data_IF_326456618642
#
_entry.id   IF_326456618642
#
_cell.length_a   1.000
_cell.length_b   1.000
_cell.length_c   1.000
_cell.angle_alpha   90.00
_cell.angle_beta   90.00
_cell.angle_gamma   90.00
#
_symmetry.space_group_name_H-M   'P 1'
#
loop_
_entity.id
_entity.type
_entity.pdbx_description
1 polymer ?
#
# COMPACT_ATOMS: atom_id res chain seq x y z
N UNK A 1 -10.27 17.08 -2.89
CA UNK A 1 -9.52 17.23 -3.02
C UNK A 1 -8.87 16.36 -4.43
N UNK A 2 -9.00 17.00 -5.42
CA UNK A 2 -8.34 16.06 -7.45
C UNK A 2 -7.02 15.63 -7.06
N UNK A 3 -6.52 15.33 -7.82
CA UNK A 3 -5.25 14.72 -8.05
C UNK A 3 -4.27 16.03 -8.47
N UNK A 4 -4.58 17.21 -8.99
CA UNK A 4 -4.01 18.54 -8.70
C UNK A 4 -3.31 18.93 -7.55
N UNK A 5 -4.17 18.95 -6.50
CA UNK A 5 -4.00 20.27 -5.65
C UNK A 5 -3.32 19.20 -4.44
N UNK A 6 -3.60 17.14 -4.87
CA UNK A 6 -3.10 16.68 -3.79
C UNK A 6 -1.72 16.69 -4.57
N UNK A 7 -1.05 16.18 -5.53
CA UNK A 7 0.32 15.77 -5.54
C UNK A 7 0.96 17.11 -5.65
N UNK A 8 0.71 18.37 -5.96
CA UNK A 8 1.35 20.01 -5.11
C UNK A 8 1.85 19.68 -4.07
N UNK A 9 0.70 19.21 -2.76
CA UNK A 9 0.98 19.12 -1.44
C UNK A 9 2.10 18.03 -1.20
N UNK A 10 1.96 16.69 -2.09
CA UNK A 10 3.56 16.01 -1.83
C UNK A 10 4.60 16.66 -1.90
N UNK A 11 4.25 17.45 -3.49
CA UNK A 11 5.72 18.09 -3.73
C UNK A 11 6.03 19.48 -2.96
N UNK A 12 5.17 19.50 -2.34
CA UNK A 12 5.30 20.75 -1.48
C UNK A 12 6.44 20.47 -0.09
N UNK A 13 5.99 19.38 0.62
CA UNK A 13 6.32 18.49 1.49
C UNK A 13 7.50 18.00 1.65
N UNK A 14 8.31 17.69 0.20
CA UNK A 14 9.53 17.07 -0.65
C UNK A 14 9.30 15.77 -0.65
N UNK A 15 8.22 15.45 -1.31
CA UNK A 15 7.88 14.12 -1.38
C UNK A 15 7.71 14.14 -3.21
N UNK A 16 8.24 13.33 -3.89
CA UNK A 16 8.55 12.92 -4.98
C UNK A 16 7.32 11.90 -5.69
N UNK A 17 6.08 11.79 -5.68
CA UNK A 17 5.20 10.73 -6.37
C UNK A 17 5.62 10.08 -7.79
N UNK A 18 5.34 8.82 -7.46
CA UNK A 18 5.35 8.41 -8.95
C UNK A 18 3.95 8.09 -8.99
N UNK A 19 2.99 8.10 -9.80
CA UNK A 19 1.76 7.36 -9.85
C UNK A 19 2.12 6.21 -10.92
N UNK A 20 0.93 5.04 -10.61
CA UNK A 20 1.12 3.50 -10.84
C UNK A 20 -0.10 3.45 -11.81
N UNK A 21 -0.55 3.22 -12.46
CA UNK A 21 -1.66 3.01 -13.02
C UNK A 21 -1.78 1.71 -13.35
N UNK A 22 -3.31 0.86 -13.29
CA UNK A 22 -4.00 -0.31 -13.85
C UNK A 22 -3.83 -0.50 -15.26
N UNK A 23 -3.29 -1.81 -15.45
CA UNK A 23 -3.02 -2.81 -17.32
C UNK A 23 -4.34 -3.29 -17.30
N UNK A 24 -4.51 -4.22 -17.50
CA UNK A 24 -5.30 -5.53 -18.06
C UNK A 24 -5.45 -6.43 -16.70
N UNK A 25 -6.71 -6.21 -16.29
CA UNK A 25 -6.86 -7.33 -15.00
C UNK A 25 -6.48 -8.94 -15.03
N UNK A 26 -5.76 -9.69 -14.27
CA UNK A 26 -5.72 -10.71 -14.40
C UNK A 26 -7.04 -11.73 -14.27
N UNK A 27 -6.68 -12.98 -15.47
CA UNK A 27 -8.01 -13.54 -15.58
C UNK A 27 -8.45 -14.11 -14.52
N UNK A 28 -8.22 -14.46 -13.26
CA UNK A 28 -8.49 -14.73 -12.28
C UNK A 28 -9.29 -13.46 -11.61
N UNK A 29 -9.04 -12.76 -11.80
CA UNK A 29 -10.25 -11.40 -11.17
C UNK A 29 -11.29 -11.33 -11.59
N UNK A 30 -11.64 -12.25 -12.69
CA UNK A 30 -12.93 -12.19 -13.70
C UNK A 30 -13.73 -12.50 -12.34
N UNK A 31 -13.95 -13.04 -11.65
CA UNK A 31 -15.20 -13.62 -10.50
C UNK A 31 -15.25 -12.47 -9.58
N UNK A 32 -14.21 -11.70 -9.26
CA UNK A 32 -14.72 -10.59 -8.21
C UNK A 32 -15.16 -9.38 -9.08
N UNK A 33 -14.55 -9.40 -10.46
CA UNK A 33 -14.85 -8.15 -11.18
C UNK A 33 -16.30 -8.59 -11.61
N UNK A 34 -17.16 -9.09 -11.68
CA UNK A 34 -18.86 -10.01 -11.89
C UNK A 34 -19.62 -9.56 -10.50
N UNK A 35 -18.78 -10.59 -9.68
CA UNK A 35 -19.74 -9.66 -8.03
C UNK A 35 -19.57 -8.05 -7.67
N UNK A 36 -18.72 -7.68 -8.43
CA UNK A 36 -18.49 -5.86 -8.40
C UNK A 36 -19.48 -5.50 -9.11
N UNK A 37 -20.04 -6.02 -10.53
CA UNK A 37 -21.17 -5.42 -11.15
C UNK A 37 -22.22 -5.93 -10.77
N UNK A 38 -22.42 -6.85 -10.56
CA UNK A 38 -23.92 -7.33 -9.59
C UNK A 38 -24.24 -6.33 -8.65
N UNK A 39 -23.36 -6.31 -7.08
CA UNK A 39 -23.42 -5.15 -6.54
C UNK A 39 -23.61 -4.20 -7.11
N UNK A 40 -23.27 -3.45 -8.32
CA UNK A 40 -23.44 -2.49 -8.99
C UNK A 40 -25.35 -2.19 -9.53
N UNK A 41 -25.18 -2.87 -9.99
CA UNK A 41 -26.71 -3.77 -10.77
C UNK A 41 -27.53 -3.34 -9.61
N UNK A 42 -27.10 -3.96 -8.65
CA UNK A 42 -28.01 -4.34 -6.83
C UNK A 42 -28.35 -2.74 -6.77
N UNK A 43 -27.60 -1.95 -6.30
CA UNK A 43 -27.00 -0.32 -6.16
C UNK A 43 -28.00 0.72 -6.54
N UNK A 44 -27.88 0.12 -8.27
CA UNK A 44 -28.64 1.08 -9.40
C UNK A 44 -30.36 0.92 -9.21
N UNK A 45 -30.51 -0.47 -8.44
CA UNK A 45 -31.83 -0.52 -8.75
C UNK A 45 -32.08 0.19 -7.19
N UNK A 46 -31.30 -0.17 -6.16
CA UNK A 46 -32.02 0.35 -5.06
C UNK A 46 -31.99 2.41 -4.84
N UNK A 47 -30.96 1.94 -5.63
CA UNK A 47 -31.22 4.43 -6.50
C UNK A 47 -32.57 4.64 -6.87
N UNK A 48 -32.99 3.56 -7.52
CA UNK A 48 -34.22 4.10 -8.73
C UNK A 48 -34.90 4.02 -7.41
N UNK A 49 -35.39 3.25 -6.47
CA UNK A 49 -36.16 3.16 -5.54
C UNK A 49 -35.87 4.20 -4.47
N UNK A 50 -35.29 4.45 -4.09
CA UNK A 50 -34.38 5.76 -3.06
C UNK A 50 -35.13 7.07 -3.96
N UNK A 51 -34.96 7.14 -5.57
CA UNK A 51 -35.22 8.38 -6.13
C UNK A 51 -37.11 8.53 -5.79
N UNK A 52 -37.61 7.55 -6.34
CA UNK A 52 -39.31 7.08 -6.57
C UNK A 52 -39.76 7.91 -4.54
N UNK A 53 -39.09 7.24 -3.85
CA UNK A 53 -39.21 7.36 -2.46
C UNK A 53 -38.39 9.13 -1.49
N UNK A 54 -38.32 9.66 -2.54
CA UNK A 54 -37.58 10.99 -1.58
C UNK A 54 -36.36 10.76 -1.07
N UNK A 55 -35.90 9.71 -0.95
CA UNK A 55 -34.69 9.47 0.59
C UNK A 55 -33.77 9.79 -0.16
N UNK A 56 -33.10 11.17 0.23
CA UNK A 56 -31.67 12.00 -0.22
C UNK A 56 -30.91 11.48 0.42
N UNK A 57 -31.10 10.39 1.31
CA UNK A 57 -29.84 10.33 2.29
C UNK A 57 -29.31 8.25 1.56
N UNK A 58 -30.30 7.88 1.01
CA UNK A 58 -30.62 7.02 -0.10
C UNK A 58 -29.72 6.79 -1.13
N UNK A 59 -30.35 8.51 -2.10
CA UNK A 59 -29.60 8.81 -3.06
C UNK A 59 -28.40 8.86 -2.74
N UNK A 60 -27.87 9.38 -2.07
CA UNK A 60 -26.04 10.37 -1.94
C UNK A 60 -25.74 7.97 -2.02
N UNK A 61 -26.19 7.87 -0.42
CA UNK A 61 -25.48 6.61 -0.20
C UNK A 61 -24.73 5.60 -1.52
N UNK A 62 -26.39 5.35 -2.36
CA UNK A 62 -26.14 4.41 -3.50
C UNK A 62 -25.78 5.32 -4.89
N UNK A 63 -25.90 6.54 -4.84
CA UNK A 63 -24.72 7.26 -5.96
C UNK A 63 -23.11 7.03 -5.66
N UNK A 64 -23.22 7.04 -4.54
CA UNK A 64 -21.37 6.71 -3.99
C UNK A 64 -21.20 5.19 -4.12
N UNK A 65 -21.81 4.54 -4.51
CA UNK A 65 -21.75 2.88 -4.92
C UNK A 65 -21.84 2.85 -6.12
N UNK A 66 -22.56 3.78 -7.56
CA UNK A 66 -22.20 3.71 -8.71
C UNK A 66 -20.89 4.29 -9.27
N UNK A 67 -20.18 4.85 -8.66
CA UNK A 67 -18.94 5.83 -9.24
C UNK A 67 -18.25 4.57 -9.13
N UNK A 68 -17.39 4.97 -10.80
CA UNK A 68 -16.63 3.53 -11.39
C UNK A 68 -15.48 4.93 -12.39
N UNK A 69 -14.65 4.38 -12.03
CA UNK A 69 -13.52 5.04 -12.89
C UNK A 69 -13.56 4.62 -14.23
N UNK A 70 -13.28 5.37 -15.21
CA UNK A 70 -13.58 4.99 -16.29
C UNK A 70 -12.11 5.37 -17.42
N UNK A 71 -11.82 4.58 -18.31
CA UNK A 71 -10.51 5.25 -19.18
C UNK A 71 -10.40 6.78 -19.10
N UNK A 72 -11.72 7.32 -19.56
CA UNK A 72 -11.31 8.50 -19.52
C UNK A 72 -11.14 9.67 -18.47
N UNK A 73 -11.22 8.59 -17.37
CA UNK A 73 -10.78 9.87 -16.12
C UNK A 73 -9.14 9.40 -15.89
N UNK A 74 -8.97 7.84 -16.07
CA UNK A 74 -7.45 7.85 -16.44
C UNK A 74 -6.72 8.66 -17.85
N UNK A 75 -6.81 8.50 -18.79
CA UNK A 75 -6.15 9.42 -19.61
C UNK A 75 -5.99 10.79 -18.95
N UNK A 76 -7.08 11.23 -18.64
CA UNK A 76 -7.16 12.93 -18.39
C UNK A 76 -6.16 12.83 -16.87
N UNK A 77 -6.04 12.17 -16.42
CA UNK A 77 -5.05 12.06 -15.27
C UNK A 77 -3.80 12.06 -15.43
N UNK A 78 -3.82 11.34 -16.98
CA UNK A 78 -2.16 11.22 -17.19
C UNK A 78 -1.75 12.19 -17.55
N UNK A 79 -2.68 12.34 -18.97
CA UNK A 79 -2.53 14.07 -19.49
C UNK A 79 -2.22 15.30 -18.14
N UNK A 80 -2.81 15.41 -17.31
CA UNK A 80 -2.84 16.59 -16.18
C UNK A 80 -1.31 15.73 -15.78
N UNK A 81 -0.93 15.25 -15.28
CA UNK A 81 0.60 14.33 -14.51
C UNK A 81 1.38 14.81 -15.27
N UNK A 82 1.49 14.51 -16.50
CA UNK A 82 2.47 15.17 -17.90
C UNK A 82 2.60 16.42 -17.94
N UNK A 83 1.28 17.36 -17.48
CA UNK A 83 1.52 18.56 -17.99
C UNK A 83 2.03 19.14 -16.31
N UNK A 84 1.76 18.85 -15.27
CA UNK A 84 2.60 18.86 -13.87
C UNK A 84 3.97 18.61 -14.05
N UNK A 85 4.38 17.48 -15.19
CA UNK A 85 5.76 17.58 -14.70
C UNK A 85 6.17 16.11 -14.03
N UNK A 86 5.50 15.25 -13.54
CA UNK A 86 5.07 13.85 -12.67
C UNK A 86 5.21 12.73 -13.18
N UNK A 87 6.17 11.79 -13.33
CA UNK A 87 6.28 10.35 -14.18
C UNK A 87 5.13 9.94 -13.51
N UNK A 88 4.51 8.97 -14.55
CA UNK A 88 3.32 7.88 -14.22
C UNK A 88 3.81 7.00 -14.80
N UNK A 89 3.78 5.51 -14.56
CA UNK A 89 3.92 4.40 -15.35
C UNK A 89 2.58 3.71 -15.67
N UNK A 90 2.36 2.90 -16.49
CA UNK A 90 1.25 2.15 -16.79
C UNK A 90 1.76 0.44 -16.19
N UNK A 91 1.44 0.17 -15.81
CA UNK A 91 1.33 -1.15 -15.27
C UNK A 91 0.47 -2.33 -16.38
N UNK A 92 1.53 -3.38 -16.67
CA UNK A 92 1.04 -4.08 -17.54
C UNK A 92 -0.80 -4.84 -16.81
N UNK A 93 -0.54 -5.11 -16.06
CA UNK A 93 -1.70 -5.97 -15.12
C UNK A 93 -1.85 -4.87 -13.70
N UNK A 94 -1.68 -5.57 -12.43
CA UNK A 94 -2.05 -4.81 -11.20
C UNK A 94 -0.81 -3.81 -10.88
N UNK A 95 -1.43 -2.13 -10.92
CA UNK A 95 -0.79 -1.45 -10.11
C UNK A 95 0.41 -1.80 -8.83
N UNK A 96 -0.52 -1.99 -8.18
CA UNK A 96 -0.01 -2.52 -6.79
C UNK A 96 1.27 -3.68 -6.65
N UNK A 97 1.22 -4.36 -7.84
CA UNK A 97 2.28 -5.27 -8.18
C UNK A 97 3.84 -4.69 -8.95
N UNK A 98 3.18 -3.59 -9.41
CA UNK A 98 4.25 -2.91 -10.06
C UNK A 98 4.86 -1.99 -9.49
N UNK A 99 4.23 -1.36 -8.58
CA UNK A 99 5.14 -0.85 -7.05
C UNK A 99 5.67 -1.44 -6.05
N UNK A 100 5.34 -2.35 -5.84
CA UNK A 100 5.87 -3.30 -4.98
C UNK A 100 7.35 -3.61 -5.72
N UNK A 101 7.61 -4.22 -7.20
CA UNK A 101 8.84 -4.20 -7.51
C UNK A 101 9.32 -2.71 -7.84
N UNK A 102 9.02 -1.76 -8.12
CA UNK A 102 9.54 -0.45 -7.96
C UNK A 102 10.43 -0.39 -6.61
N UNK A 103 9.64 -0.93 -5.39
CA UNK A 103 10.37 -0.90 -4.00
C UNK A 103 11.38 -1.63 -3.82
N UNK A 104 11.24 -2.62 -4.42
CA UNK A 104 12.19 -3.86 -4.10
C UNK A 104 13.55 -4.09 -4.90
N UNK A 105 13.41 -2.97 -5.80
CA UNK A 105 14.56 -2.47 -7.02
C UNK A 105 15.08 -1.25 -6.39
N UNK A 106 14.81 -0.21 -5.10
CA UNK A 106 14.99 0.78 -4.55
C UNK A 106 14.98 2.02 -5.57
N UNK A 107 13.64 1.62 -6.56
CA UNK A 107 13.54 2.95 -7.31
C UNK A 107 12.72 3.64 -6.58
N UNK A 108 11.84 3.74 -5.45
CA UNK A 108 11.03 4.45 -4.96
C UNK A 108 11.00 3.86 -3.48
N UNK A 109 10.92 4.64 -2.17
CA UNK A 109 10.78 4.34 -0.98
C UNK A 109 9.80 3.12 -0.81
N UNK A 110 8.90 3.74 -0.55
CA UNK A 110 6.87 2.98 -0.01
C UNK A 110 6.16 3.02 -1.27
N UNK A 111 4.95 2.06 -1.11
CA UNK A 111 3.88 2.20 -1.80
C UNK A 111 3.17 3.05 -1.12
N UNK A 112 2.43 4.12 -1.91
CA UNK A 112 1.24 4.29 -1.29
C UNK A 112 -0.24 4.14 -1.78
N UNK A 113 -0.60 3.42 -0.90
CA UNK A 113 -1.79 2.83 -1.49
C UNK A 113 -2.86 2.13 0.05
N UNK A 114 -3.98 2.40 -0.02
CA UNK A 114 -5.00 1.84 1.17
C UNK A 114 -5.08 0.37 0.68
N UNK A 115 -4.88 -0.30 -0.35
CA UNK A 115 -5.00 -1.85 -0.74
C UNK A 115 -3.59 -2.22 -0.06
N UNK A 116 -3.98 -3.40 0.89
CA UNK A 116 -2.97 -3.92 1.93
C UNK A 116 -1.83 -5.52 0.75
N UNK A 117 -2.75 -5.53 -0.16
CA UNK A 117 -2.22 -6.42 -1.19
C UNK A 117 -0.98 -6.27 -2.02
N UNK A 118 -0.71 -5.20 -1.70
CA UNK A 118 0.88 -4.43 -1.93
C UNK A 118 1.95 -4.89 -1.25
N UNK A 119 1.39 -5.57 0.12
CA UNK A 119 2.50 -5.89 0.91
C UNK A 119 2.57 -7.65 0.49
N UNK A 120 1.59 -8.20 -0.05
CA UNK A 120 1.54 -9.60 -0.45
C UNK A 120 2.32 -10.09 -1.62
N UNK A 121 2.13 -8.54 -2.95
CA UNK A 121 3.43 -8.58 -3.72
C UNK A 121 4.80 -8.45 -3.25
N UNK A 122 4.88 -8.02 -1.93
CA UNK A 122 6.23 -7.87 -1.71
C UNK A 122 7.08 -6.57 -1.58
N UNK A 123 5.98 -5.55 -1.72
CA UNK A 123 6.70 -4.12 -0.96
C UNK A 123 6.99 -4.05 0.57
N UNK A 124 8.51 -3.59 0.42
CA UNK A 124 8.98 -3.61 1.61
C UNK A 124 8.58 -2.57 2.65
N UNK A 125 7.73 -1.86 2.34
CA UNK A 125 6.77 -0.51 2.46
C UNK A 125 6.17 0.03 2.03
N UNK A 126 4.63 -0.05 2.92
CA UNK A 126 3.66 0.33 2.62
C UNK A 126 2.74 1.61 3.18
N UNK A 127 2.66 2.85 2.49
CA UNK A 127 2.07 3.77 3.36
C UNK A 127 0.75 3.79 3.08
N UNK A 128 -0.10 4.17 4.19
CA UNK A 128 -1.75 4.42 4.01
C UNK A 128 -1.70 5.70 4.68
N UNK A 129 -3.06 6.24 4.38
CA UNK A 129 -3.50 7.67 4.16
C UNK A 129 -2.91 8.97 3.65
N UNK A 130 -1.90 8.19 2.82
CA UNK A 130 -0.81 9.35 1.86
C UNK A 130 -2.05 10.73 1.50
N UNK A 131 -3.03 10.05 0.85
CA UNK A 131 -4.04 10.64 0.14
C UNK A 131 -4.99 11.05 0.55
N UNK A 132 -5.37 11.13 1.63
CA UNK A 132 -6.35 11.67 2.44
C UNK A 132 -6.19 13.77 2.86
N UNK A 133 -7.28 13.83 2.84
CA UNK A 133 -7.45 15.38 2.87
C UNK A 133 -6.99 15.83 4.02
N UNK A 134 -6.07 17.12 4.50
CA UNK A 134 -5.56 17.19 5.78
C UNK A 134 -6.68 17.64 6.27
N UNK A 135 -7.86 17.70 5.97
CA UNK A 135 -8.67 18.41 7.03
C UNK A 135 -9.36 17.15 8.04
N UNK A 136 -9.22 15.65 7.17
CA UNK A 136 -9.41 14.72 7.88
C UNK A 136 -8.54 14.17 9.36
N UNK A 137 -7.14 15.04 9.38
CA UNK A 137 -5.94 14.99 10.03
C UNK A 137 -5.73 13.22 10.47
N UNK A 138 -5.65 12.43 9.88
CA UNK A 138 -5.05 10.93 10.40
C UNK A 138 -3.88 11.05 9.64
N UNK A 139 -3.04 10.21 10.50
CA UNK A 139 -2.03 9.89 10.49
C UNK A 139 -1.61 9.08 9.47
N UNK A 140 -0.71 9.56 8.74
CA UNK A 140 0.34 8.50 7.76
C UNK A 140 0.53 7.38 8.47
N UNK A 141 0.01 6.07 8.00
CA UNK A 141 0.13 4.76 8.56
C UNK A 141 1.39 4.16 7.70
N UNK A 142 2.84 3.47 8.04
CA UNK A 142 3.90 3.04 7.87
C UNK A 142 3.96 1.20 7.72
N UNK A 143 3.34 0.46 6.72
CA UNK A 143 4.13 -0.87 7.27
C UNK A 143 4.99 -1.44 6.50
N UNK A 144 5.53 -1.95 7.62
CA UNK A 144 7.15 -2.74 7.15
C UNK A 144 6.97 -4.50 6.77
N UNK A 145 7.08 -4.83 5.89
CA UNK A 145 6.92 -6.10 5.81
C UNK A 145 7.93 -6.75 6.52
N UNK A 146 9.01 -6.61 7.04
CA UNK A 146 9.89 -7.03 7.79
C UNK A 146 9.13 -7.71 9.31
N UNK A 147 8.88 -6.21 9.76
CA UNK A 147 8.13 -6.35 10.90
C UNK A 147 7.21 -7.34 10.96
N UNK A 148 5.88 -6.68 10.15
CA UNK A 148 4.85 -7.95 9.88
C UNK A 148 5.23 -9.40 10.10
N UNK A 149 6.37 -9.67 9.22
CA UNK A 149 6.90 -11.31 9.08
C UNK A 149 7.26 -11.60 10.17
N UNK A 150 7.75 -10.80 10.84
CA UNK A 150 8.44 -11.18 12.52
C UNK A 150 7.63 -10.71 13.39
N UNK A 151 6.43 -10.15 13.22
CA UNK A 151 5.60 -10.15 14.51
C UNK A 151 4.60 -11.25 14.36
N UNK A 152 4.43 -11.92 12.90
CA UNK A 152 3.60 -13.06 12.80
C UNK A 152 4.52 -14.88 12.72
N UNK A 153 5.34 -13.94 12.42
CA UNK A 153 6.12 -15.46 12.72
C UNK A 153 6.67 -16.38 11.98
N UNK A 154 6.31 -15.60 10.55
CA UNK A 154 5.90 -16.11 8.91
C UNK A 154 7.15 -15.71 8.06
N UNK A 155 7.88 -16.91 6.90
CA UNK A 155 8.39 -16.61 6.59
C UNK A 155 7.39 -15.84 5.15
N UNK A 156 7.69 -15.29 4.10
CA UNK A 156 7.46 -14.76 2.98
C UNK A 156 6.41 -15.55 2.57
N UNK A 157 6.33 -17.08 1.94
CA UNK A 157 5.62 -18.06 1.17
C UNK A 157 4.55 -18.13 2.16
N UNK A 158 4.95 -18.35 3.42
CA UNK A 158 3.79 -19.11 4.30
C UNK A 158 2.74 -17.56 4.46
N UNK A 159 3.36 -16.08 4.23
CA UNK A 159 2.89 -15.01 4.63
C UNK A 159 1.75 -14.88 3.25
N UNK A 160 2.13 -15.74 2.40
CA UNK A 160 1.31 -14.95 0.75
C UNK A 160 -0.19 -16.18 0.77
N UNK A 161 0.30 -17.69 1.51
CA UNK A 161 -0.55 -18.48 2.03
C UNK A 161 -1.80 -18.12 3.04
N UNK A 162 -1.10 -17.23 3.96
CA UNK A 162 -2.05 -16.79 4.79
C UNK A 162 -3.20 -15.39 4.20
N UNK A 163 -2.43 -14.97 3.10
CA UNK A 163 -3.25 -13.38 2.84
C UNK A 163 -4.18 -14.32 1.71
N UNK A 164 -4.31 -15.22 1.35
CA UNK A 164 -5.11 -16.12 0.24
C UNK A 164 -6.04 -16.96 1.40
N UNK A 165 -6.12 -16.85 2.44
CA UNK A 165 -7.01 -18.42 3.42
C UNK A 165 -7.46 -16.66 3.77
N UNK A 166 -7.20 -16.18 4.06
CA UNK A 166 -7.81 -14.35 4.74
C UNK A 166 -8.89 -14.07 3.83
N UNK A 167 -8.90 -14.26 2.81
CA UNK A 167 -9.37 -13.77 0.94
C UNK A 167 -8.34 -12.77 0.58
N UNK A 168 -8.66 -12.90 -1.16
CA UNK A 168 -8.10 -12.38 -1.76
C UNK A 168 -9.07 -11.68 -3.12
N UNK A 169 -8.76 -10.71 -4.09
CA UNK A 169 -9.21 -10.65 -5.44
C UNK A 169 -9.25 -11.91 -6.54
N UNK A 170 -8.34 -12.76 -6.22
CA UNK A 170 -8.20 -13.83 -7.48
C UNK A 170 -8.41 -15.04 -7.13
N UNK A 171 -8.61 -15.86 -5.73
CA UNK A 171 -9.64 -16.80 -5.55
C UNK A 171 -10.80 -16.86 -4.46
N UNK A 172 -11.39 -17.76 -4.38
CA UNK A 172 -12.13 -17.88 -3.26
C UNK A 172 -11.18 -18.33 -1.71
N UNK A 173 -11.51 -18.16 -0.64
CA UNK A 173 -11.05 -18.79 0.36
C UNK A 173 -12.19 -19.65 1.23
N UNK A 174 -11.80 -20.31 2.27
CA UNK A 174 -12.20 -21.77 2.95
C UNK A 174 -13.15 -21.32 3.70
N UNK A 175 -14.24 -21.62 3.79
CA UNK A 175 -15.86 -21.21 4.50
C UNK A 175 -15.64 -21.64 5.58
N UNK A 176 -15.88 -20.93 6.50
CA UNK A 176 -15.57 -20.84 8.23
C UNK A 176 -13.94 -20.42 8.79
N UNK A 177 -13.17 -20.53 7.93
CA UNK A 177 -11.63 -19.95 8.57
C UNK A 177 -12.00 -18.58 8.17
N UNK A 178 -11.41 -17.50 9.36
CA UNK A 178 -11.30 -16.72 9.53
C UNK A 178 -9.73 -16.14 9.81
N UNK A 179 -9.99 -15.14 10.40
CA UNK A 179 -8.22 -14.02 10.83
C UNK A 179 -7.58 -15.25 11.59
N UNK A 180 -8.39 -15.22 12.82
CA UNK A 180 -7.69 -15.75 14.08
C UNK A 180 -7.08 -17.44 13.41
N UNK A 181 -7.68 -17.93 12.96
CA UNK A 181 -7.69 -19.74 12.46
C UNK A 181 -6.63 -20.03 11.20
N UNK A 182 -7.17 -19.23 10.60
CA UNK A 182 -6.05 -19.02 9.61
C UNK A 182 -4.42 -18.27 9.82
N UNK A 183 -4.20 -17.59 10.50
CA UNK A 183 -3.03 -17.30 11.37
C UNK A 183 -2.57 -18.78 12.41
N UNK A 184 -3.51 -19.62 12.86
CA UNK A 184 -3.11 -20.89 13.68
C UNK A 184 -2.88 -22.02 12.34
N UNK A 185 -3.62 -22.31 11.48
CA UNK A 185 -3.41 -23.25 11.19
C UNK A 185 -1.84 -22.85 9.60
N UNK A 186 -1.85 -21.80 9.31
CA UNK A 186 -0.93 -21.45 8.62
C UNK A 186 0.60 -21.88 9.57
N UNK A 187 0.76 -21.28 10.65
CA UNK A 187 1.75 -21.72 12.11
C UNK A 187 2.10 -22.97 11.99
N UNK A 188 1.16 -23.57 11.89
CA UNK A 188 1.04 -25.40 12.20
C UNK A 188 1.55 -25.97 10.85
N UNK A 189 1.04 -25.52 10.10
CA UNK A 189 1.09 -26.29 8.69
C UNK A 189 1.59 -25.55 7.42
N UNK A 190 1.87 -24.45 7.66
CA UNK A 190 3.17 -23.62 6.42
C UNK A 190 2.50 -23.23 5.02
N UNK A 191 1.51 -24.04 5.06
CA UNK A 191 1.21 -24.18 3.56
C UNK A 191 -0.05 -24.97 3.34
N UNK A 192 -0.99 -23.81 2.47
CA UNK A 192 -2.14 -24.59 1.58
C UNK A 192 -2.35 -25.54 1.72
N UNK A 193 -1.84 -26.39 0.82
CA UNK A 193 -1.76 -27.85 0.91
C UNK A 193 -2.13 -28.96 1.99
N UNK A 194 -0.67 -28.70 2.65
CA UNK A 194 -0.97 -28.67 4.32
C UNK A 194 -2.13 -28.83 5.19
N UNK A 195 -2.37 -27.48 5.17
CA UNK A 195 -3.74 -27.39 5.88
C UNK A 195 -4.79 -28.29 5.04
N UNK A 196 -5.11 -28.50 3.90
CA UNK A 196 -6.42 -28.77 3.25
C UNK A 196 -6.30 -30.69 3.47
N UNK A 197 -5.06 -31.00 3.36
CA UNK A 197 -5.31 -32.38 3.97
C UNK A 197 -5.36 -32.83 5.56
N UNK A 198 -4.85 -31.85 6.15
CA UNK A 198 -5.38 -32.31 7.69
C UNK A 198 -6.64 -31.68 8.11
N UNK A 199 -7.19 -30.51 7.43
CA UNK A 199 -8.69 -30.12 8.25
C UNK A 199 -9.26 -31.03 8.16
N UNK A 200 -10.68 -30.76 8.61
CA UNK A 200 -11.66 -31.47 8.88
C UNK A 200 -12.68 -31.16 7.43
N UNK A 201 -12.62 -31.81 6.72
CA UNK A 201 -13.59 -31.65 5.05
C UNK A 201 -14.61 -31.17 5.21
N UNK A 202 -15.41 -31.97 6.21
CA UNK A 202 -16.61 -32.11 6.80
C UNK A 202 -17.59 -30.59 7.11
N UNK A 203 -16.17 -29.82 7.99
CA UNK A 203 -16.67 -28.99 8.61
C UNK A 203 -16.20 -27.52 8.12
N UNK A 204 -15.21 -27.85 7.54
CA UNK A 204 -14.72 -26.56 6.47
C UNK A 204 -14.85 -26.94 4.62
N UNK A 205 -16.27 -26.51 4.00
CA UNK A 205 -15.73 -26.41 2.69
C UNK A 205 -14.86 -25.88 2.18
N UNK A 206 -13.65 -26.89 1.71
CA UNK A 206 -13.33 -26.28 0.66
C UNK A 206 -13.84 -25.94 -0.77
N UNK A 207 -13.63 -24.76 -1.63
CA UNK A 207 -13.81 -24.56 -2.55
C UNK A 207 -13.81 -25.70 -3.60
N UNK A 208 -14.49 -26.16 -4.52
CA UNK A 208 -14.16 -26.90 -5.48
C UNK A 208 -13.58 -26.36 -7.03
N UNK A 209 -12.49 -27.09 -7.27
CA UNK A 209 -11.05 -26.59 -7.80
C UNK A 209 -10.79 -25.32 -7.98
N UNK A 210 -10.17 -25.39 -6.45
CA UNK A 210 -9.46 -24.30 -5.96
C UNK A 210 -8.32 -23.61 -6.57
N UNK A 211 -8.26 -22.86 -6.99
CA UNK A 211 -7.24 -22.00 -7.71
C UNK A 211 -6.64 -21.61 -7.32
N UNK A 212 -6.08 -21.80 -5.73
CA UNK A 212 -5.31 -20.92 -4.51
C UNK A 212 -3.43 -20.90 -5.10
N UNK A 213 -3.06 -22.39 -5.95
CA UNK A 213 -1.48 -22.41 -6.76
C UNK A 213 -1.42 -21.18 -8.02
N UNK A 214 -2.30 -21.06 -8.60
CA UNK A 214 -2.54 -19.92 -9.68
C UNK A 214 -2.39 -18.28 -8.77
N UNK A 215 -3.41 -17.99 -7.92
CA UNK A 215 -3.48 -16.71 -6.81
C UNK A 215 -2.15 -16.56 -6.32
N UNK A 216 -1.43 -17.66 -5.81
CA UNK A 216 -0.30 -18.01 -5.47
C UNK A 216 1.26 -17.45 -6.49
N UNK A 217 0.86 -18.17 -7.36
CA UNK A 217 2.10 -17.89 -8.67
C UNK A 217 1.80 -16.16 -8.83
N UNK A 218 0.28 -15.35 -9.05
CA UNK A 218 0.21 -14.28 -9.23
C UNK A 218 1.34 -13.35 -8.17
N UNK A 219 1.06 -13.70 -7.00
CA UNK A 219 2.27 -12.78 -5.66
C UNK A 219 3.13 -13.46 -5.92
N UNK A 220 4.02 -13.87 -6.30
CA UNK A 220 5.02 -14.56 -6.20
C UNK A 220 6.24 -13.73 -7.62
N UNK A 221 5.00 -13.99 -8.33
CA UNK A 221 5.92 -13.79 -10.05
C UNK A 221 4.41 -13.13 -10.78
N UNK A 222 4.13 -11.47 -10.36
CA UNK A 222 3.48 -10.96 -11.16
C UNK A 222 3.75 -10.66 -12.68
N UNK A 223 2.64 -10.60 -13.63
CA UNK A 223 3.37 -9.56 -14.73
C UNK A 223 3.46 -8.06 -14.49
N UNK A 224 4.91 -7.91 -15.02
CA UNK A 224 4.98 -6.47 -13.85
C UNK A 224 6.41 -5.84 -16.01
N UNK A 225 6.46 -4.58 -15.72
CA UNK A 225 7.33 -3.75 -16.26
C UNK A 225 8.75 -4.41 -15.47
N UNK A 226 10.07 -4.40 -16.49
CA UNK A 226 10.86 -4.43 -15.92
C UNK A 226 11.27 -3.02 -14.77
N UNK A 227 11.13 -3.01 -13.53
CA UNK A 227 11.92 -1.76 -12.91
C UNK A 227 13.04 -1.08 -13.20
N UNK A 228 14.27 -1.79 -14.05
CA UNK A 228 15.78 -1.25 -14.39
C UNK A 228 15.40 -0.63 -15.52
N UNK A 229 14.15 -0.84 -16.30
CA UNK A 229 14.14 -0.14 -17.75
C UNK A 229 13.56 0.87 -17.57
N UNK A 230 12.57 1.48 -15.97
CA UNK A 230 12.15 2.46 -16.14
C UNK A 230 12.76 3.47 -15.56
N UNK A 231 13.07 4.74 -16.55
CA UNK A 231 13.62 5.73 -16.14
C UNK A 231 12.55 6.57 -15.28
N UNK A 232 12.31 7.15 -14.11
CA UNK A 232 11.40 8.27 -13.37
C UNK A 232 11.99 9.52 -13.42
N UNK A 233 11.39 10.50 -14.45
CA UNK A 233 12.16 11.66 -15.01
C UNK A 233 11.06 12.65 -14.41
N UNK A 234 11.14 13.58 -13.83
CA UNK A 234 10.51 14.89 -13.09
C UNK A 234 10.88 16.18 -13.97
N UNK A 235 9.74 16.36 -14.73
CA UNK A 235 10.29 17.94 -15.80
C UNK A 235 9.40 18.87 -14.82
N UNK A 236 9.95 20.01 -15.32
CA UNK A 236 9.14 21.27 -15.19
C UNK A 236 7.35 21.21 -15.42
N UNK A 237 6.84 21.89 -14.45
CA UNK A 237 5.61 22.08 -14.90
C UNK A 237 5.34 22.73 -16.19
N UNK A 238 4.31 23.06 -17.07
CA UNK A 238 3.83 23.09 -18.47
C UNK A 238 2.46 24.54 -17.51
N UNK A 239 3.22 25.78 -17.40
CA UNK A 239 2.31 26.77 -16.74
C UNK A 239 0.73 26.51 -17.55
N UNK A 240 1.07 27.26 -18.69
CA UNK A 240 0.00 27.48 -19.79
C UNK A 240 -0.82 26.33 -20.38
N UNK A 241 0.10 25.63 -20.60
CA UNK A 241 -1.20 23.92 -20.73
C UNK A 241 -1.71 23.07 -19.83
N UNK A 242 -1.23 23.57 -18.26
CA UNK A 242 -2.28 23.07 -17.30
C UNK A 242 -3.01 24.34 -17.42
N UNK A 243 -3.22 25.54 -17.63
CA UNK A 243 -4.38 26.55 -17.72
C UNK A 243 -5.32 26.08 -18.49
N UNK A 244 -4.49 26.07 -20.22
CA UNK A 244 -5.16 25.41 -20.99
C UNK A 244 -6.42 24.68 -21.02
N UNK A 245 -5.83 23.23 -19.78
CA UNK A 245 -6.35 21.77 -19.38
C UNK A 245 -7.21 21.64 -18.90
N UNK A 246 -7.25 22.67 -17.46
CA UNK A 246 -7.74 22.75 -16.40
C UNK A 246 -9.12 23.97 -16.32
N UNK A 247 -8.52 25.37 -17.05
CA UNK A 247 -9.35 26.40 -17.03
C UNK A 247 -10.26 26.65 -18.23
N UNK A 248 -9.74 26.12 -19.42
CA UNK A 248 -10.83 25.89 -20.49
C UNK A 248 -11.53 25.11 -20.44
N UNK A 249 -11.91 23.64 -20.96
CA UNK A 249 -12.37 22.80 -20.84
C UNK A 249 -12.57 22.46 -19.30
N UNK A 250 -12.52 22.68 -18.29
CA UNK A 250 -12.78 22.27 -17.30
C UNK A 250 -13.45 23.30 -16.03
N UNK A 251 -13.45 24.44 -16.48
CA UNK A 251 -14.21 25.36 -15.57
C UNK A 251 -12.95 25.96 -14.20
N UNK A 252 -11.82 25.59 -14.29
CA UNK A 252 -11.57 25.84 -12.92
C UNK A 252 -10.99 27.17 -13.29
N UNK A 253 -10.81 27.59 -12.10
CA UNK A 253 -10.41 29.46 -11.69
C UNK A 253 -8.98 29.53 -11.90
N UNK A 254 -8.30 30.16 -12.98
CA UNK A 254 -7.22 30.49 -14.00
C UNK A 254 -6.35 31.16 -12.64
N UNK A 255 -6.54 31.73 -11.61
CA UNK A 255 -5.37 32.46 -10.73
C UNK A 255 -5.25 30.90 -9.93
N UNK A 256 -6.08 30.02 -9.39
CA UNK A 256 -5.90 29.02 -8.31
C UNK A 256 -4.90 28.62 -9.09
N UNK A 257 -5.44 27.58 -10.70
CA UNK A 257 -4.29 27.00 -11.51
C UNK A 257 -3.22 27.51 -11.59
N UNK A 258 -2.73 28.51 -12.10
CA UNK A 258 -1.40 29.29 -12.08
C UNK A 258 -0.28 29.62 -10.54
N UNK A 259 -1.60 29.50 -9.64
CA UNK A 259 -0.97 29.48 -8.13
C UNK A 259 0.06 28.34 -7.80
N UNK A 260 -1.17 27.45 -7.83
CA UNK A 260 -0.55 25.58 -7.89
C UNK A 260 0.52 25.39 -8.87
N UNK A 261 0.48 25.31 -10.00
CA UNK A 261 1.77 25.55 -10.74
C UNK A 261 3.01 26.42 -10.86
N UNK A 262 2.79 27.27 -10.21
CA UNK A 262 3.94 28.41 -9.48
C UNK A 262 4.47 27.68 -8.15
N UNK A 263 3.58 27.03 -7.03
CA UNK A 263 3.97 26.19 -6.24
C UNK A 263 4.60 25.01 -6.37
N UNK A 264 4.20 24.09 -7.21
CA UNK A 264 4.74 22.91 -7.94
C UNK A 264 6.16 23.35 -8.08
N UNK A 265 6.63 24.31 -9.03
CA UNK A 265 7.84 24.57 -9.72
C UNK A 265 9.03 25.08 -8.60
N UNK A 266 8.20 26.21 -7.79
CA UNK A 266 9.37 26.50 -6.29
C UNK A 266 9.11 25.49 -5.34
N UNK A 267 8.49 24.04 -5.33
CA UNK A 267 8.57 23.39 -4.43
C UNK A 267 9.72 22.25 -5.08
N UNK A 268 9.62 22.50 -6.71
CA UNK A 268 10.63 20.88 -6.76
C UNK A 268 12.09 21.80 -6.80
N UNK A 269 12.04 23.09 -6.74
CA UNK A 269 13.80 23.97 -7.31
C UNK A 269 13.95 24.03 -5.64
N UNK A 270 13.38 24.06 -4.93
CA UNK A 270 13.82 23.55 -3.25
C UNK A 270 14.41 22.24 -3.02
N UNK A 271 16.04 22.71 -2.64
CA UNK A 271 16.40 21.35 -2.67
C UNK A 271 16.00 20.08 -1.55
N UNK A 272 15.48 19.43 -2.02
CA UNK A 272 15.26 18.30 -1.15
C UNK A 272 16.01 17.41 -0.38
N UNK A 273 17.02 17.67 0.61
CA UNK A 273 17.54 17.09 1.77
C UNK A 273 17.45 15.32 1.42
N UNK A 274 18.62 14.83 1.33
CA UNK A 274 18.56 13.36 0.98
C UNK A 274 18.06 12.48 1.95
N UNK A 275 17.48 11.38 2.75
CA UNK A 275 17.52 10.87 3.36
C UNK A 275 18.59 9.65 3.73
N UNK A 276 19.21 9.54 4.51
CA UNK A 276 20.43 8.38 4.66
C UNK A 276 19.57 7.17 4.26
N UNK A 277 18.94 6.65 4.62
CA UNK A 277 18.00 5.80 4.51
C UNK A 277 17.82 5.28 3.32
N UNK A 278 17.74 6.31 1.78
CA UNK A 278 17.84 6.54 0.68
C UNK A 278 19.33 5.74 0.10
N UNK A 279 20.40 5.65 0.73
CA UNK A 279 21.42 5.45 0.66
C UNK A 279 22.36 4.48 1.46
N UNK A 280 21.84 3.64 2.65
CA UNK A 280 22.06 2.91 2.80
C UNK A 280 20.81 1.48 3.29
N UNK A 281 21.13 0.60 3.20
CA UNK A 281 20.25 -0.43 3.40
C UNK A 281 19.83 -0.48 5.38
N UNK A 282 18.91 -0.48 5.77
CA UNK A 282 18.82 -0.58 7.20
C UNK A 282 19.05 -1.96 7.49
N UNK A 283 20.47 -2.23 8.60
CA UNK A 283 20.41 -3.38 9.43
C UNK A 283 19.60 -3.43 10.71
N UNK A 284 19.25 -4.79 10.77
CA UNK A 284 18.15 -4.98 12.38
C UNK A 284 18.71 -3.74 13.20
N UNK A 285 17.88 -3.71 14.06
CA UNK A 285 18.39 -2.75 15.28
C UNK A 285 19.13 -3.89 16.45
N UNK A 286 20.54 -3.83 16.27
CA UNK A 286 20.82 -5.02 17.23
C UNK A 286 20.29 -4.92 19.11
N UNK A 287 19.27 -5.12 19.29
CA UNK A 287 18.77 -5.24 20.50
C UNK A 287 19.39 -4.72 21.81
N UNK A 288 20.25 -3.62 22.26
CA UNK A 288 21.07 -3.53 23.35
C UNK A 288 20.81 -3.49 24.67
N UNK A 289 19.51 -4.16 24.54
CA UNK A 289 18.58 -4.88 25.95
C UNK A 289 19.90 -6.42 26.96
N UNK A 290 20.70 -6.69 25.84
CA UNK A 290 21.64 -7.53 26.28
C UNK A 290 22.71 -6.50 26.71
N UNK A 291 23.07 -5.54 26.56
CA UNK A 291 24.21 -4.76 27.30
C UNK A 291 24.22 -4.05 28.53
N UNK A 292 22.85 -3.72 28.48
CA UNK A 292 22.23 -3.20 29.87
C UNK A 292 22.32 -4.03 31.20
N UNK A 293 21.85 -5.58 31.20
CA UNK A 293 21.90 -6.59 31.77
C UNK A 293 23.04 -6.86 31.83
N UNK A 294 23.92 -6.87 31.47
CA UNK A 294 25.44 -7.38 31.68
C UNK A 294 26.21 -6.55 32.32
N UNK A 295 25.86 -5.16 32.12
CA UNK A 295 26.43 -4.04 33.25
C UNK A 295 25.75 -4.13 34.52
N UNK A 296 24.61 -3.99 34.80
CA UNK A 296 24.43 -4.72 35.70
C UNK A 296 24.58 -5.75 37.06
N UNK A 297 24.76 -6.80 36.54
CA UNK A 297 25.60 -7.73 37.04
C UNK A 297 26.99 -7.84 37.44
N UNK A 298 27.73 -6.72 36.64
CA UNK A 298 29.39 -6.28 36.55
C UNK A 298 28.98 -5.43 37.59
N UNK A 299 28.29 -4.56 38.08
CA UNK A 299 28.41 -3.55 39.33
C UNK A 299 27.66 -4.53 40.70
N UNK A 300 27.09 -5.44 40.65
CA UNK A 300 26.64 -5.85 41.93
C UNK A 300 27.66 -6.89 42.39
N UNK A 301 28.84 -7.16 41.39
CA UNK A 301 30.05 -7.84 41.95
C UNK A 301 31.52 -7.40 42.33
N UNK A 302 31.10 -6.05 42.33
CA UNK A 302 32.34 -5.18 42.81
C UNK A 302 31.71 -5.02 44.31
N UNK A 303 30.57 -4.49 44.34
CA UNK A 303 30.29 -3.87 45.86
C UNK A 303 30.75 -4.98 47.03
N UNK A 304 31.28 -6.31 46.87
CA UNK A 304 31.08 -6.92 47.79
C UNK A 304 32.67 -7.91 48.42
N UNK A 305 33.53 -6.62 47.50
CA UNK A 305 35.23 -6.85 48.53
C UNK A 305 35.69 -5.51 48.98
N UNK A 306 35.43 -5.35 50.42
CA UNK A 306 36.28 -4.33 51.05
C UNK A 306 35.96 -3.25 52.09
N UNK A 307 35.50 -4.36 53.15
CA UNK A 307 35.47 -3.75 54.82
C UNK A 307 36.16 -4.27 55.92
N UNK A 308 37.58 -4.50 55.39
CA UNK A 308 38.38 -5.40 56.15
C UNK A 308 39.06 -3.90 57.46
N UNK A 309 38.91 -4.13 58.67
CA UNK A 309 39.64 -3.54 60.22
C UNK A 309 40.76 -2.46 59.61
N UNK A 310 40.64 -1.47 59.52
CA UNK A 310 41.88 -0.68 60.14
C UNK A 310 42.38 -0.89 61.49
N UNK A 311 43.95 -1.26 61.95
CA UNK A 311 44.24 -1.16 63.21
C UNK A 311 45.70 -0.45 63.15
N UNK A 312 45.72 0.21 64.02
CA UNK A 312 47.05 1.25 64.50
C UNK A 312 48.48 0.90 63.95
N UNK A 313 49.58 1.74 63.99
CA UNK A 313 50.67 1.65 65.05
C UNK A 313 51.14 3.07 64.42
N UNK A 314 51.86 3.57 66.13
CA UNK A 314 52.85 4.31 66.18
C UNK A 314 52.65 5.92 65.60
#
# INVERSE_FOLDING_TARGET
>A
MGTFYRTIRLVENGIKPVFVFDGKPPKMKSSELEKRAERREEAKKELEKATEAGDAAGMEKFNRRLVKVTKTHTDECKQLLKLMGVPYVEAPCEAEAQCAALVKKNKVYAVATEDMDALTFGSSVLLRHMTFSEARKMPIQEFCLEKVLAGLELAKESFIDLCILLGCDYCPSIRGIGPKRAIELIRQHKTIENIIEKIDKKKYGVPEDWEFEEARRLFIDPEILDPDEIELKWTEPDEDGLVEFLCGDRNFTEDRVRSGARKLAKAKSSSTQGRLDGFFSVLGTTNNAMKRKAEEEKSKKGAKKGRGSFRKAK
#
